data_IF_847118358794
#
_entry.id   IF_847118358794
#
_cell.length_a   1.000
_cell.length_b   1.000
_cell.length_c   1.000
_cell.angle_alpha   90.00
_cell.angle_beta   90.00
_cell.angle_gamma   90.00
#
_symmetry.space_group_name_H-M   'P 1'
#
loop_
_entity.id
_entity.type
_entity.pdbx_description
1 polymer ?
#
# COMPACT_ATOMS: atom_id res chain seq x y z
N UNK A 1 10.34 17.77 -18.81
CA UNK A 1 11.29 16.65 -18.05
C UNK A 1 9.96 15.40 -17.56
N UNK A 2 10.86 14.22 -18.10
CA UNK A 2 9.74 13.46 -17.81
C UNK A 2 9.42 12.87 -16.13
N UNK A 3 8.17 12.65 -15.96
CA UNK A 3 7.93 12.16 -14.31
C UNK A 3 7.82 11.23 -13.75
N UNK A 4 8.33 10.21 -13.05
CA UNK A 4 8.60 9.16 -13.16
C UNK A 4 7.18 8.13 -12.26
N UNK A 5 6.58 7.53 -12.64
CA UNK A 5 5.28 6.76 -12.06
C UNK A 5 5.88 6.02 -11.09
N UNK A 6 5.72 6.53 -9.84
CA UNK A 6 6.06 5.11 -8.69
C UNK A 6 4.54 5.13 -8.16
N UNK A 7 4.80 3.70 -7.61
CA UNK A 7 3.89 2.61 -7.01
C UNK A 7 4.19 2.50 -5.73
N UNK A 8 2.91 2.74 -5.12
CA UNK A 8 3.27 2.14 -3.66
C UNK A 8 2.27 0.88 -3.12
N UNK A 9 2.38 0.57 -2.44
CA UNK A 9 1.32 -0.72 -1.98
C UNK A 9 1.25 -0.47 -0.15
N UNK A 10 0.50 -0.09 -0.23
CA UNK A 10 -0.20 -0.35 1.09
C UNK A 10 -0.85 -0.96 1.83
N UNK A 11 -0.23 -1.34 3.28
CA UNK A 11 -1.12 -2.60 3.68
C UNK A 11 -2.71 -2.37 4.68
N UNK A 12 -3.84 -2.97 4.72
CA UNK A 12 -5.12 -2.78 5.41
C UNK A 12 -5.08 -4.12 6.26
N UNK A 13 -4.31 -3.78 7.86
CA UNK A 13 -4.31 -5.43 8.80
C UNK A 13 -5.24 -4.92 10.03
N UNK A 14 -6.14 -5.80 9.97
CA UNK A 14 -7.15 -5.35 11.06
C UNK A 14 -6.92 -6.70 11.91
N UNK A 15 -6.81 -6.16 13.37
CA UNK A 15 -6.93 -6.90 14.36
C UNK A 15 -7.71 -6.82 15.41
N UNK A 16 -8.42 -7.35 15.86
CA UNK A 16 -8.97 -7.18 17.28
C UNK A 16 -10.06 -6.07 17.03
N UNK A 17 -10.38 -5.92 15.79
CA UNK A 17 -11.56 -4.11 15.86
C UNK A 17 -10.26 -2.62 15.06
N UNK A 18 -8.81 -3.37 15.10
CA UNK A 18 -7.62 -2.40 15.11
C UNK A 18 -7.22 -2.78 14.17
N UNK A 19 -6.72 -1.67 13.21
CA UNK A 19 -6.16 -0.99 11.86
C UNK A 19 -4.51 -0.81 12.43
N UNK A 20 -3.75 -1.71 11.85
CA UNK A 20 -2.08 -1.32 11.75
C UNK A 20 -1.78 -0.35 11.31
N UNK A 21 -0.99 0.61 12.01
CA UNK A 21 -0.32 1.72 11.50
C UNK A 21 0.75 2.59 11.89
N UNK A 22 1.34 3.03 10.99
CA UNK A 22 3.01 3.78 11.70
C UNK A 22 3.09 5.09 11.70
N UNK A 23 3.24 5.15 13.02
CA UNK A 23 3.64 6.55 13.33
C UNK A 23 4.62 7.17 12.92
N UNK A 24 4.55 8.29 12.47
CA UNK A 24 5.37 9.10 11.71
C UNK A 24 5.26 10.73 12.63
N UNK A 25 6.54 10.85 12.83
CA UNK A 25 6.94 12.43 13.37
C UNK A 25 7.91 13.50 12.57
N UNK A 26 7.51 14.51 12.48
CA UNK A 26 8.04 15.14 11.53
C UNK A 26 8.00 16.94 12.02
N UNK A 27 8.68 17.67 12.33
CA UNK A 27 8.84 18.97 12.57
C UNK A 27 7.99 18.95 13.92
N UNK A 28 7.76 18.12 14.76
CA UNK A 28 6.78 18.49 15.80
C UNK A 28 5.72 17.72 15.84
N UNK A 29 5.22 17.64 14.64
CA UNK A 29 3.85 17.05 14.10
C UNK A 29 4.01 15.56 14.29
N UNK A 30 2.66 15.06 14.42
CA UNK A 30 2.53 13.29 14.53
C UNK A 30 1.42 12.91 13.75
N UNK A 31 1.66 12.24 12.72
CA UNK A 31 0.02 11.38 11.90
C UNK A 31 1.03 9.50 11.35
N UNK A 32 -1.00 9.63 11.78
CA UNK A 32 0.03 8.03 11.39
C UNK A 32 -0.84 8.00 9.66
N UNK A 33 -0.42 6.71 9.38
CA UNK A 33 -0.02 6.27 8.07
C UNK A 33 -0.11 4.38 7.81
N UNK A 34 -0.84 4.10 7.06
CA UNK A 34 -1.22 2.88 6.64
C UNK A 34 0.66 1.90 6.47
N UNK A 35 1.04 0.71 6.71
CA UNK A 35 2.33 0.48 6.71
C UNK A 35 2.25 -0.02 5.02
N UNK A 36 3.70 0.40 4.54
CA UNK A 36 4.32 -0.39 3.09
C UNK A 36 5.05 0.78 2.72
N UNK A 37 5.14 0.82 1.40
CA UNK A 37 6.34 1.66 1.00
C UNK A 37 6.49 1.22 -0.55
N UNK A 38 7.67 2.15 -1.35
CA UNK A 38 7.49 2.07 -3.03
C UNK A 38 7.91 0.19 -3.50
N UNK A 39 7.45 0.31 -4.30
CA UNK A 39 7.50 -1.44 -5.24
C UNK A 39 9.28 -1.20 -5.69
N UNK A 40 9.65 -1.94 -5.62
CA UNK A 40 11.23 -2.30 -5.97
C UNK A 40 10.85 -2.80 -7.80
N UNK A 41 11.83 -2.21 -8.38
CA UNK A 41 12.02 -3.25 -9.75
C UNK A 41 11.49 -4.68 -9.63
N UNK A 42 11.16 -5.37 -10.79
CA UNK A 42 10.97 -6.55 -10.54
C UNK A 42 10.13 -7.41 -9.20
N UNK A 43 9.62 -6.65 -8.34
CA UNK A 43 8.61 -7.39 -7.28
C UNK A 43 7.42 -6.81 -7.77
N UNK A 44 6.25 -8.08 -7.79
CA UNK A 44 4.74 -7.39 -7.86
C UNK A 44 4.12 -6.77 -6.42
N UNK A 45 3.46 -5.96 -6.78
CA UNK A 45 2.73 -4.98 -5.32
C UNK A 45 2.24 -5.91 -4.20
N UNK A 46 2.04 -7.27 -4.20
CA UNK A 46 2.01 -7.80 -2.98
C UNK A 46 3.32 -8.68 -2.27
N UNK A 47 4.23 -8.57 -3.40
CA UNK A 47 5.58 -8.85 -2.38
C UNK A 47 6.14 -7.51 -2.06
N UNK A 48 5.74 -6.64 -2.59
CA UNK A 48 6.31 -5.34 -2.37
C UNK A 48 5.66 -5.07 -0.93
N UNK A 49 4.42 -5.06 -0.60
CA UNK A 49 3.63 -4.52 0.34
C UNK A 49 4.03 -5.48 1.96
N UNK A 50 4.47 -7.16 1.77
CA UNK A 50 4.62 -8.26 2.18
C UNK A 50 6.24 -7.54 2.38
N UNK A 51 7.17 -7.25 1.63
CA UNK A 51 8.41 -7.00 2.23
C UNK A 51 8.03 -5.66 3.08
N UNK A 52 7.66 -4.34 2.76
CA UNK A 52 7.64 -3.31 3.58
C UNK A 52 6.88 -3.46 4.88
N UNK A 53 5.79 -4.09 5.14
CA UNK A 53 5.22 -5.01 6.46
C UNK A 53 6.10 -5.40 7.17
N UNK A 54 7.09 -6.39 6.71
CA UNK A 54 8.29 -6.63 7.68
C UNK A 54 9.38 -6.12 8.01
N UNK A 55 9.31 -5.10 7.09
CA UNK A 55 11.00 -4.29 7.71
C UNK A 55 9.68 -3.22 8.87
N UNK A 56 9.21 -2.95 8.47
CA UNK A 56 8.47 -2.01 9.32
C UNK A 56 8.17 -2.09 10.41
N UNK A 57 7.61 -3.16 10.47
CA UNK A 57 6.91 -3.86 11.73
C UNK A 57 7.35 -5.32 11.98
N UNK A 58 8.02 -5.86 11.67
CA UNK A 58 8.66 -7.10 11.81
C UNK A 58 7.71 -8.10 11.60
N UNK A 59 6.75 -8.20 11.22
CA UNK A 59 5.86 -8.84 10.72
C UNK A 59 5.47 -10.17 9.08
N UNK A 60 5.35 -11.17 9.18
CA UNK A 60 5.12 -11.72 7.73
C UNK A 60 3.53 -11.80 7.92
N UNK A 61 3.10 -11.51 6.68
CA UNK A 61 1.97 -11.05 6.20
C UNK A 61 2.14 -11.75 4.87
N UNK A 62 0.64 -12.48 4.44
CA UNK A 62 -0.20 -12.76 3.56
C UNK A 62 -0.86 -11.68 2.89
N UNK A 63 -0.99 -11.47 1.23
CA UNK A 63 -1.84 -10.14 0.71
C UNK A 63 -3.08 -10.74 0.26
N UNK A 64 -4.12 -10.77 0.18
CA UNK A 64 -4.98 -11.67 0.26
C UNK A 64 -5.88 -10.71 -0.85
N UNK A 65 -5.81 -9.27 -1.10
CA UNK A 65 -6.81 -8.73 -1.83
C UNK A 65 -6.59 -7.25 -2.09
N UNK A 66 -6.87 -6.94 -3.58
CA UNK A 66 -6.63 -5.49 -3.37
C UNK A 66 -7.58 -4.72 -3.00
N UNK A 67 -7.86 -3.61 -2.08
CA UNK A 67 -9.28 -3.10 -1.77
C UNK A 67 -9.56 -1.75 -2.61
N UNK A 68 -8.15 -0.77 -3.04
CA UNK A 68 -8.40 0.40 -3.28
C UNK A 68 -7.32 1.06 -3.71
N UNK A 69 -7.29 1.79 -5.02
CA UNK A 69 -6.44 2.04 -5.74
C UNK A 69 -6.43 3.79 -5.57
N UNK A 70 -5.03 4.19 -4.92
CA UNK A 70 -5.42 5.90 -5.23
C UNK A 70 -4.50 6.42 -6.04
N UNK A 71 -5.35 7.18 -7.23
CA UNK A 71 -3.83 7.53 -7.68
C UNK A 71 -3.90 9.37 -7.24
N UNK A 72 -2.33 9.83 -7.62
CA UNK A 72 -1.81 11.06 -7.76
C UNK A 72 -1.72 11.56 -8.93
N UNK A 73 -2.03 12.38 -9.14
CA UNK A 73 -1.97 13.18 -10.42
C UNK A 73 -1.96 14.89 -10.10
N UNK A 74 -1.23 15.57 -10.64
CA UNK A 74 -0.95 17.14 -10.79
C UNK A 74 -1.06 17.47 -8.77
N UNK A 75 -0.96 16.72 -7.81
CA UNK A 75 -0.80 17.17 -6.82
C UNK A 75 -1.92 16.84 -5.97
N UNK A 76 -3.34 15.74 -6.97
CA UNK A 76 -4.36 15.58 -6.61
C UNK A 76 -4.32 13.83 -6.54
N UNK A 77 -4.99 13.90 -5.44
CA UNK A 77 -5.27 11.95 -5.14
C UNK A 77 -6.81 11.29 -5.69
N UNK A 78 -7.11 10.90 -6.23
CA UNK A 78 -7.93 9.80 -6.52
C UNK A 78 -8.18 8.81 -5.79
N UNK A 79 -9.65 7.98 -4.98
CA UNK A 79 -9.67 7.14 -4.68
C UNK A 79 -10.46 6.30 -5.30
N UNK A 80 -9.96 5.10 -5.58
CA UNK A 80 -10.82 4.10 -6.40
C UNK A 80 -10.89 2.66 -6.15
N UNK A 81 -11.72 1.75 -6.18
CA UNK A 81 -11.95 0.82 -5.82
C UNK A 81 -11.39 -0.29 -7.27
N UNK A 82 -10.91 -0.89 -6.85
CA UNK A 82 -10.58 -2.39 -8.55
C UNK A 82 -11.71 -2.43 -8.70
N UNK A 83 -11.48 -2.36 -10.27
CA UNK A 83 -12.86 -2.87 -11.68
C UNK A 83 -12.99 -4.23 -11.24
N UNK A 84 -14.34 -4.55 -11.23
CA UNK A 84 -14.76 -5.66 -11.05
C UNK A 84 -15.30 -6.08 -12.69
N UNK A 85 -13.72 -6.60 -13.27
CA UNK A 85 -13.98 -7.12 -14.73
C UNK A 85 -14.38 -8.45 -14.94
N UNK A 86 -14.82 -8.84 -15.56
CA UNK A 86 -15.05 -10.26 -16.25
C UNK A 86 -13.54 -10.32 -16.79
N UNK A 87 -13.32 -11.49 -16.22
CA UNK A 87 -11.88 -12.23 -16.38
C UNK A 87 -10.72 -12.22 -15.18
N UNK A 88 -9.75 -12.23 -15.62
CA UNK A 88 -8.35 -12.57 -14.40
C UNK A 88 -8.33 -11.34 -13.97
N UNK A 89 -8.78 -11.16 -12.25
CA UNK A 89 -8.54 -9.88 -11.29
C UNK A 89 -6.84 -10.14 -10.92
N UNK A 90 -6.83 -9.04 -10.73
CA UNK A 90 -5.49 -9.28 -9.72
C UNK A 90 -5.85 -10.76 -8.68
N UNK A 91 -5.08 -11.72 -9.36
CA UNK A 91 -4.48 -12.68 -8.26
C UNK A 91 -3.56 -12.69 -7.34
N UNK A 92 -4.29 -11.98 -6.53
CA UNK A 92 -3.29 -11.78 -5.09
C UNK A 92 -3.07 -13.43 -4.53
N UNK A 93 -1.63 -13.65 -4.54
CA UNK A 93 -1.63 -15.00 -3.91
C UNK A 93 -1.56 -15.02 -2.39
#
# INVERSE_FOLDING_TARGET
MEREIRNSAKAVIIRDGKVAAVKIRDAGEEWYILPGGGQDPEETLPEAVCREVLEEMGIAVTCNELLFVVEGVHGERILRRPCRCPGPRFPLP
#
